data_IF_550783548114
#
_entry.id   IF_550783548114
#
_cell.length_a   1.000
_cell.length_b   1.000
_cell.length_c   1.000
_cell.angle_alpha   90.00
_cell.angle_beta   90.00
_cell.angle_gamma   90.00
#
_symmetry.space_group_name_H-M   'P 1'
#
loop_
_entity.id
_entity.type
_entity.pdbx_description
1 polymer ?
#
# COMPACT_ATOMS: atom_id res chain seq x y z
N UNK A 1 8.33 -12.01 2.84
CA UNK A 1 7.03 -11.27 3.41
C UNK A 1 5.70 -12.07 2.37
N UNK A 2 4.46 -12.15 2.53
CA UNK A 2 3.34 -12.73 2.06
C UNK A 2 2.33 -12.27 1.92
N UNK A 3 1.74 -11.48 0.73
CA UNK A 3 0.46 -11.36 1.02
C UNK A 3 -0.46 -11.90 0.97
N UNK A 4 -1.74 -11.43 1.63
CA UNK A 4 -2.60 -12.48 1.79
C UNK A 4 -3.97 -11.42 1.64
N UNK A 5 -4.79 -11.90 1.22
CA UNK A 5 -6.17 -11.41 0.56
C UNK A 5 -7.22 -12.34 1.09
N UNK A 6 -8.12 -10.96 2.07
CA UNK A 6 -9.56 -11.53 2.74
C UNK A 6 -10.06 -12.02 1.82
N UNK A 7 -10.64 -13.30 1.73
CA UNK A 7 -12.60 -13.67 0.74
C UNK A 7 -13.28 -14.30 1.74
N UNK A 8 -14.30 -13.83 1.42
CA UNK A 8 -15.51 -14.29 2.44
C UNK A 8 -16.27 -15.37 1.30
N UNK A 9 -16.67 -16.31 3.12
CA UNK A 9 -17.31 -17.49 1.73
C UNK A 9 -18.95 -17.15 2.14
N UNK A 10 -19.84 -17.50 1.40
CA UNK A 10 -21.55 -16.79 1.20
C UNK A 10 -21.82 -18.31 0.60
N UNK A 11 -22.20 -19.10 1.51
CA UNK A 11 -22.82 -20.46 1.08
C UNK A 11 -21.71 -21.06 0.77
N UNK A 12 -22.30 -21.58 -0.83
CA UNK A 12 -21.30 -22.72 -2.12
C UNK A 12 -20.36 -21.49 -2.60
N UNK A 13 -20.11 -20.20 -2.41
CA UNK A 13 -19.42 -19.57 -3.76
C UNK A 13 -18.79 -18.45 -2.52
N UNK A 14 -17.28 -18.33 -3.00
CA UNK A 14 -16.76 -17.16 -2.60
C UNK A 14 -16.52 -15.40 -3.55
N UNK A 15 -16.66 -14.51 -2.47
CA UNK A 15 -16.48 -13.36 -2.98
C UNK A 15 -15.29 -12.58 -2.56
N UNK A 16 -14.46 -11.98 -3.21
CA UNK A 16 -13.52 -10.98 -3.09
C UNK A 16 -14.06 -9.64 -2.36
N UNK A 17 -13.97 -9.18 -0.97
CA UNK A 17 -14.57 -7.96 -0.92
C UNK A 17 -13.88 -6.56 -1.64
N UNK A 18 -14.15 -5.48 -1.86
CA UNK A 18 -13.48 -4.32 -2.09
C UNK A 18 -13.82 -4.06 -3.98
N UNK A 19 -14.86 -4.88 -5.02
CA UNK A 19 -15.11 -3.65 -5.87
C UNK A 19 -16.18 -3.63 -5.66
N UNK A 20 -16.67 -1.93 -6.71
CA UNK A 20 -17.89 -1.24 -7.05
C UNK A 20 -18.12 -1.53 -8.03
N UNK A 21 -19.93 -2.02 -8.25
CA UNK A 21 -20.53 -1.92 -9.79
C UNK A 21 -21.21 -0.68 -9.60
N UNK A 22 -20.32 0.03 -11.02
CA UNK A 22 -21.68 0.72 -11.12
C UNK A 22 -21.38 1.43 -12.86
N UNK A 23 -22.44 1.61 -13.46
CA UNK A 23 -22.62 1.58 -15.01
C UNK A 23 -22.40 3.25 -15.60
N UNK A 24 -23.18 2.85 -17.21
CA UNK A 24 -22.98 3.90 -17.84
C UNK A 24 -21.81 5.13 -18.77
N UNK A 25 -22.02 5.25 -19.73
CA UNK A 25 -21.71 5.85 -20.63
C UNK A 25 -21.26 7.46 -20.82
N UNK A 26 -20.41 7.59 -22.13
CA UNK A 26 -20.34 9.10 -22.54
C UNK A 26 -19.06 9.87 -22.29
N UNK A 27 -18.04 10.14 -23.09
CA UNK A 27 -17.60 11.33 -23.41
C UNK A 27 -16.21 12.11 -22.95
N UNK A 28 -15.28 11.59 -23.72
CA UNK A 28 -13.81 12.16 -24.80
C UNK A 28 -13.04 12.66 -23.41
N UNK A 29 -11.44 12.68 -23.92
CA UNK A 29 -10.86 12.77 -25.23
C UNK A 29 -9.74 11.50 -25.04
N UNK A 30 -9.57 10.96 -26.09
CA UNK A 30 -8.08 10.53 -26.52
C UNK A 30 -6.79 11.28 -26.49
N UNK A 31 -6.13 10.80 -25.60
CA UNK A 31 -5.02 10.78 -25.50
C UNK A 31 -4.20 9.78 -25.26
N UNK A 32 -3.22 9.76 -26.35
CA UNK A 32 -1.90 8.61 -26.88
C UNK A 32 -1.91 7.46 -25.72
N UNK A 33 -1.88 6.53 -26.74
CA UNK A 33 -0.89 5.36 -27.39
C UNK A 33 0.59 5.55 -26.58
N UNK A 34 0.01 5.10 -25.33
CA UNK A 34 1.32 4.17 -24.47
C UNK A 34 1.27 2.96 -25.27
N UNK A 35 2.22 3.57 -26.20
CA UNK A 35 3.30 1.90 -26.74
C UNK A 35 3.55 0.97 -25.37
N UNK A 36 2.60 -0.19 -24.46
CA UNK A 36 3.11 -1.03 -24.31
C UNK A 36 3.81 -1.95 -25.17
N UNK A 37 5.53 -1.56 -24.73
CA UNK A 37 6.38 -2.68 -25.53
C UNK A 37 6.26 -4.21 -25.26
N UNK A 38 5.40 -4.15 -25.61
CA UNK A 38 4.85 -5.66 -25.05
C UNK A 38 6.11 -6.47 -26.21
N UNK A 39 6.62 -7.69 -25.26
CA UNK A 39 7.00 -8.32 -25.46
C UNK A 39 7.15 -9.09 -26.93
N UNK A 40 7.94 -8.99 -27.70
CA UNK A 40 7.48 -9.90 -29.22
C UNK A 40 6.73 -11.27 -28.87
N UNK A 41 5.57 -11.72 -29.64
CA UNK A 41 4.86 -12.84 -29.31
C UNK A 41 5.70 -13.85 -29.40
N UNK A 42 5.93 -14.70 -28.36
CA UNK A 42 6.51 -16.35 -29.14
C UNK A 42 6.44 -16.80 -30.64
N UNK A 43 7.65 -17.09 -30.99
CA UNK A 43 6.87 -17.71 -32.31
C UNK A 43 6.35 -18.91 -32.05
N UNK A 44 4.85 -19.31 -32.71
CA UNK A 44 4.03 -20.03 -32.92
C UNK A 44 4.32 -21.62 -33.66
N UNK A 45 4.78 -22.61 -33.22
CA UNK A 45 5.42 -23.86 -34.18
C UNK A 45 3.88 -23.60 -35.17
N UNK A 46 4.38 -23.28 -36.23
CA UNK A 46 3.32 -23.93 -37.20
C UNK A 46 3.98 -24.76 -38.06
N UNK A 47 3.31 -26.90 -38.18
CA UNK A 47 3.64 -27.58 -38.10
C UNK A 47 3.18 -27.35 -39.83
N UNK A 48 4.19 -26.87 -41.08
CA UNK A 48 3.54 -26.42 -42.10
C UNK A 48 4.31 -27.51 -42.75
N UNK A 49 4.01 -28.69 -43.79
CA UNK A 49 4.39 -29.62 -44.85
C UNK A 49 5.04 -28.72 -45.67
N UNK A 50 6.37 -29.13 -46.15
CA UNK A 50 8.10 -28.53 -46.60
C UNK A 50 8.04 -28.47 -47.89
N UNK A 51 8.62 -27.20 -48.32
CA UNK A 51 9.21 -27.39 -49.75
C UNK A 51 10.71 -26.54 -49.37
N UNK A 52 11.57 -27.20 -49.94
CA UNK A 52 13.35 -26.69 -49.62
C UNK A 52 13.12 -25.62 -50.66
N UNK A 53 13.36 -24.60 -50.07
CA UNK A 53 14.25 -23.55 -50.23
C UNK A 53 15.37 -22.85 -49.74
N UNK A 54 16.34 -22.25 -49.86
CA UNK A 54 17.78 -22.01 -49.06
C UNK A 54 16.83 -20.58 -48.19
N UNK A 55 16.15 -20.54 -46.94
CA UNK A 55 15.37 -19.58 -46.33
C UNK A 55 16.61 -18.73 -45.01
N UNK A 56 16.82 -17.78 -45.15
CA UNK A 56 17.76 -17.28 -44.02
C UNK A 56 18.03 -18.17 -42.68
N UNK A 57 18.76 -18.54 -42.24
CA UNK A 57 19.62 -19.16 -41.31
C UNK A 57 18.71 -18.68 -39.99
N UNK A 58 17.62 -18.91 -39.42
CA UNK A 58 17.33 -18.46 -37.91
C UNK A 58 18.33 -18.87 -37.04
N UNK A 59 19.24 -18.20 -36.90
CA UNK A 59 20.09 -18.28 -35.65
C UNK A 59 19.89 -17.22 -34.63
N UNK A 60 18.87 -18.33 -33.68
CA UNK A 60 18.10 -18.07 -32.63
C UNK A 60 18.97 -17.42 -31.60
N UNK A 61 18.56 -16.25 -30.80
CA UNK A 61 19.65 -15.50 -30.12
C UNK A 61 20.86 -16.23 -29.55
N UNK A 62 21.76 -15.67 -29.87
CA UNK A 62 23.13 -16.39 -29.13
C UNK A 62 22.66 -16.56 -27.15
N UNK A 63 23.59 -17.63 -26.69
CA UNK A 63 23.69 -17.73 -25.29
C UNK A 63 23.94 -16.28 -24.40
N UNK A 64 25.03 -15.97 -25.11
CA UNK A 64 25.56 -14.72 -24.52
C UNK A 64 24.48 -13.50 -24.72
N UNK A 65 23.16 -13.32 -25.71
CA UNK A 65 22.39 -12.09 -25.85
C UNK A 65 21.18 -12.43 -24.92
N UNK A 66 20.96 -13.67 -24.70
CA UNK A 66 20.02 -13.97 -23.89
C UNK A 66 20.55 -13.95 -22.51
N UNK A 67 21.67 -14.11 -21.84
CA UNK A 67 22.21 -13.37 -20.84
C UNK A 67 22.35 -12.01 -20.05
N UNK A 68 22.44 -11.30 -22.00
CA UNK A 68 22.62 -10.51 -21.80
C UNK A 68 21.13 -9.31 -21.63
N UNK A 69 20.24 -9.94 -21.98
CA UNK A 69 18.86 -9.85 -22.25
C UNK A 69 18.50 -10.10 -20.57
N UNK A 70 18.65 -11.18 -19.96
CA UNK A 70 18.46 -11.64 -18.44
C UNK A 70 19.14 -10.41 -17.62
N UNK A 71 20.11 -10.20 -17.78
CA UNK A 71 20.93 -9.28 -16.65
C UNK A 71 19.92 -7.88 -17.02
N UNK A 72 19.92 -7.13 -18.21
CA UNK A 72 19.01 -6.22 -18.49
C UNK A 72 17.88 -6.55 -17.91
N UNK A 73 16.87 -7.36 -17.71
CA UNK A 73 15.74 -7.32 -17.28
C UNK A 73 15.73 -7.40 -15.64
N UNK A 74 16.73 -8.05 -15.25
CA UNK A 74 17.39 -7.88 -13.83
C UNK A 74 17.60 -6.68 -12.90
N UNK A 75 18.07 -5.97 -13.89
CA UNK A 75 18.53 -4.13 -13.84
C UNK A 75 17.33 -3.48 -13.54
N UNK A 76 16.21 -3.84 -14.62
CA UNK A 76 14.98 -3.08 -14.71
C UNK A 76 14.00 -3.08 -13.26
N UNK A 77 13.79 -4.63 -12.71
CA UNK A 77 13.50 -5.20 -11.47
C UNK A 77 14.00 -4.39 -10.49
N UNK A 78 15.64 -4.37 -10.13
CA UNK A 78 16.04 -4.15 -9.15
C UNK A 78 16.21 -2.47 -8.99
N UNK A 79 15.80 -1.69 -10.13
CA UNK A 79 15.57 -0.55 -10.19
C UNK A 79 14.22 0.24 -9.80
N UNK A 80 13.20 -0.87 -9.88
CA UNK A 80 11.82 -1.18 -9.59
C UNK A 80 11.87 -0.85 -7.95
N UNK A 81 12.34 -1.83 -7.23
CA UNK A 81 12.66 -2.89 -5.94
C UNK A 81 13.15 -1.65 -5.54
N UNK A 82 13.88 -1.22 -5.31
CA UNK A 82 14.75 0.16 -4.72
C UNK A 82 13.74 1.45 -5.12
N UNK A 83 13.00 1.71 -5.87
CA UNK A 83 12.14 2.54 -6.06
C UNK A 83 10.74 2.66 -5.08
N UNK A 84 10.55 1.48 -5.25
CA UNK A 84 9.35 0.60 -4.28
C UNK A 84 9.57 0.76 -2.76
N UNK A 85 10.61 0.61 -2.59
CA UNK A 85 11.44 0.26 -1.04
C UNK A 85 11.59 1.79 -0.60
N UNK A 86 11.65 2.95 -1.29
CA UNK A 86 11.94 4.08 -1.00
C UNK A 86 10.51 4.43 -0.74
N UNK A 87 9.87 4.39 -1.46
CA UNK A 87 8.43 4.84 -1.71
C UNK A 87 7.52 4.19 0.23
N UNK A 88 7.83 3.04 0.31
CA UNK A 88 7.44 2.14 1.27
C UNK A 88 8.32 3.09 2.65
N UNK A 89 8.98 3.01 2.65
CA UNK A 89 10.06 3.99 3.89
C UNK A 89 9.45 5.55 4.10
N UNK A 90 9.49 6.42 2.70
CA UNK A 90 8.69 7.11 3.23
C UNK A 90 7.68 7.28 3.97
N UNK A 91 6.45 6.11 3.28
CA UNK A 91 5.82 6.85 3.72
C UNK A 91 5.43 5.84 5.57
N UNK A 92 5.91 5.14 6.06
CA UNK A 92 6.20 4.66 7.01
C UNK A 92 7.12 5.55 8.23
N UNK A 93 7.41 6.49 7.72
CA UNK A 93 8.41 7.68 8.08
C UNK A 93 7.02 9.56 8.29
N UNK A 94 6.61 8.81 7.31
CA UNK A 94 5.02 9.83 7.53
C UNK A 94 3.80 9.37 8.36
N UNK A 95 3.90 8.15 8.11
CA UNK A 95 2.59 7.27 9.51
C UNK A 95 3.40 8.12 10.81
N UNK A 96 4.74 7.52 11.28
CA UNK A 96 5.52 7.54 12.46
C UNK A 96 5.32 9.20 13.11
N UNK A 97 5.44 9.97 11.72
CA UNK A 97 5.51 11.67 12.56
C UNK A 97 3.89 11.80 12.80
N UNK A 98 3.02 10.86 11.80
CA UNK A 98 1.74 11.21 12.41
C UNK A 98 1.25 10.54 13.80
N UNK A 99 2.15 9.32 14.40
CA UNK A 99 1.65 9.09 15.48
C UNK A 99 2.68 9.76 16.56
N UNK A 100 3.44 10.25 16.48
CA UNK A 100 4.04 10.91 17.21
C UNK A 100 3.16 12.31 17.53
N UNK A 101 2.74 13.33 16.79
CA UNK A 101 1.86 13.54 16.43
C UNK A 101 0.48 13.69 17.41
N UNK A 102 0.06 12.92 17.27
CA UNK A 102 -1.31 12.23 17.77
C UNK A 102 -1.11 11.85 19.39
N UNK A 103 -0.15 11.23 19.69
CA UNK A 103 0.86 11.15 20.92
C UNK A 103 0.91 12.27 21.81
N UNK A 104 1.38 13.40 21.03
CA UNK A 104 1.45 14.88 21.74
C UNK A 104 0.15 15.30 21.70
N UNK A 105 -0.85 15.20 21.08
CA UNK A 105 -2.05 15.89 21.31
C UNK A 105 -2.63 14.87 22.42
N UNK A 106 -2.83 13.78 22.31
CA UNK A 106 -2.97 13.18 23.75
C UNK A 106 -2.82 13.63 25.09
N UNK A 107 -1.28 13.29 24.72
CA UNK A 107 -0.92 14.16 26.23
C UNK A 107 -1.06 15.62 26.63
N UNK A 108 -1.25 16.21 25.92
CA UNK A 108 -1.64 17.78 26.00
C UNK A 108 -3.32 17.76 26.55
N UNK A 109 -4.09 17.11 25.91
CA UNK A 109 -5.52 16.58 26.44
C UNK A 109 -5.45 15.77 27.52
N UNK A 110 -4.89 15.01 28.23
CA UNK A 110 -4.78 14.33 29.14
C UNK A 110 -4.08 14.98 30.28
N UNK A 111 -2.92 16.03 30.18
CA UNK A 111 -2.75 17.54 31.25
C UNK A 111 -3.76 18.11 31.29
N UNK A 112 -4.53 18.04 30.25
CA UNK A 112 -5.21 19.49 31.07
C UNK A 112 -7.14 19.03 31.54
N UNK A 113 -7.41 17.66 31.01
CA UNK A 113 -8.01 16.87 32.22
C UNK A 113 -8.12 16.78 33.12
N UNK A 114 -6.36 16.43 33.37
CA UNK A 114 -5.86 16.27 35.21
C UNK A 114 -5.81 17.13 35.64
N UNK A 115 -5.71 18.65 35.09
CA UNK A 115 -5.68 20.11 34.98
C UNK A 115 -7.02 20.78 35.85
N UNK A 116 -7.98 20.37 35.08
CA UNK A 116 -9.70 20.68 35.35
C UNK A 116 -9.98 19.47 36.24
N UNK A 117 -9.69 18.70 36.56
CA UNK A 117 -10.06 17.89 37.37
C UNK A 117 -9.45 17.97 39.37
N UNK A 118 -8.28 18.68 38.90
CA UNK A 118 -7.63 19.03 40.21
C UNK A 118 -8.32 20.50 40.39
N UNK A 119 -9.04 21.11 39.57
CA UNK A 119 -8.92 22.44 39.76
C UNK A 119 -10.80 22.12 40.59
N UNK A 120 -11.64 21.60 40.02
CA UNK A 120 -12.83 20.76 40.35
C UNK A 120 -12.65 20.33 41.78
N UNK A 121 -11.93 19.66 41.89
CA UNK A 121 -11.98 19.12 43.16
C UNK A 121 -11.58 20.73 44.40
N UNK A 122 -10.58 21.43 43.97
CA UNK A 122 -10.58 22.48 45.18
C UNK A 122 -11.67 23.26 45.04
N UNK A 123 -12.39 23.51 43.96
CA UNK A 123 -13.57 24.48 44.49
C UNK A 123 -14.83 24.01 44.87
N UNK A 124 -14.24 21.99 45.08
CA UNK A 124 -15.41 21.45 45.59
C UNK A 124 -15.17 21.84 46.97
N UNK A 125 -13.88 21.62 47.72
CA UNK A 125 -13.29 21.97 49.26
C UNK A 125 -13.57 23.07 49.75
N UNK A 126 -13.41 23.93 48.72
CA UNK A 126 -13.63 25.43 48.78
C UNK A 126 -15.42 25.53 49.58
N UNK A 127 -16.33 25.25 48.41
CA UNK A 127 -17.89 24.96 49.09
C UNK A 127 -17.90 24.22 50.33
N UNK A 128 -17.14 23.05 50.78
CA UNK A 128 -17.48 22.60 52.06
C UNK A 128 -17.45 23.24 53.00
N UNK A 129 -18.23 23.33 54.01
CA UNK A 129 -18.66 23.69 55.35
C UNK A 129 -17.63 23.14 56.33
N UNK A 130 -16.90 24.14 56.81
CA UNK A 130 -15.69 23.59 58.34
C UNK A 130 -16.22 22.50 58.69
N UNK A 131 -14.81 21.71 58.23
CA UNK A 131 -15.24 20.13 60.20
C UNK A 131 -15.41 20.36 61.34
N UNK A 132 -16.42 20.17 61.68
CA UNK A 132 -16.96 20.51 63.09
C UNK A 132 -15.80 20.01 63.88
N UNK A 133 -16.32 21.16 65.08
CA UNK A 133 -14.86 20.97 66.21
C UNK A 133 -15.13 19.54 66.73
N UNK A 134 -13.96 19.37 67.33
CA UNK A 134 -13.52 18.32 68.45
C UNK A 134 -14.49 17.86 69.20
N UNK A 135 -14.72 17.28 69.60
CA UNK A 135 -15.56 16.97 70.95
C UNK A 135 -14.70 17.44 72.85
N UNK A 136 -15.16 18.20 73.03
CA UNK A 136 -14.34 19.05 74.19
C UNK A 136 -14.75 17.43 74.98
N UNK A 137 -14.03 17.28 75.50
CA UNK A 137 -13.95 16.25 76.38
C UNK A 137 -14.05 16.37 78.34
#
# INVERSE_FOLDING_TARGET
MIHMKLVEKFGDTYRVIGAPVAATDEDIPAATDIEEDQPPPFPGFTSGAGTSGAGPSFQGPSTDELFARMFSRMDMFDTRLTGMESMITDRFQSLEITQGSIDSRLDTLQSHYQGLATQLQTVIQLLQPPPPPPPEA
#
